data_IF_853636994987
#
_entry.id   IF_853636994987
#
_cell.length_a   1.000
_cell.length_b   1.000
_cell.length_c   1.000
_cell.angle_alpha   90.00
_cell.angle_beta   90.00
_cell.angle_gamma   90.00
#
_symmetry.space_group_name_H-M   'P 1'
#
loop_
_entity.id
_entity.type
_entity.pdbx_description
1 polymer ?
#
# COMPACT_ATOMS: atom_id res chain seq x y z
N UNK A 1 -9.04 4.68 2.52
CA UNK A 1 -9.58 3.93 0.96
C UNK A 1 -10.67 2.82 1.42
N UNK A 2 -9.99 1.87 2.53
CA UNK A 2 -10.83 1.09 2.63
C UNK A 2 -11.90 1.29 3.88
N UNK A 3 -11.48 1.86 4.67
CA UNK A 3 -12.29 2.61 5.73
C UNK A 3 -13.78 3.17 5.08
N UNK A 4 -13.50 4.25 3.92
CA UNK A 4 -14.55 4.75 2.85
C UNK A 4 -15.53 3.81 2.41
N UNK A 5 -14.48 2.54 1.66
CA UNK A 5 -15.08 1.23 0.84
C UNK A 5 -16.05 0.80 1.59
N UNK A 6 -15.58 0.53 3.08
CA UNK A 6 -16.88 -0.28 3.79
C UNK A 6 -18.24 0.59 4.27
N UNK A 7 -18.10 1.99 3.88
CA UNK A 7 -19.22 2.63 4.23
C UNK A 7 -20.31 3.01 2.77
N UNK A 8 -20.15 1.65 1.75
CA UNK A 8 -21.06 1.81 0.45
C UNK A 8 -20.38 0.65 -0.33
N UNK A 9 -21.24 0.46 -1.96
CA UNK A 9 -20.52 -0.56 -2.64
C UNK A 9 -20.17 -0.04 -3.93
N UNK A 10 -19.15 1.09 -4.05
CA UNK A 10 -18.89 1.58 -4.67
C UNK A 10 -17.85 2.61 -3.94
N UNK A 11 -16.47 2.90 -4.45
CA UNK A 11 -15.68 4.06 -4.13
C UNK A 11 -15.49 4.91 -5.11
N UNK A 12 -15.41 5.74 -5.17
CA UNK A 12 -14.80 6.46 -6.95
C UNK A 12 -13.90 7.64 -6.06
N UNK A 13 -12.89 8.05 -6.40
CA UNK A 13 -11.81 8.52 -5.81
C UNK A 13 -11.11 9.95 -6.91
N UNK A 14 -11.57 11.08 -6.69
CA UNK A 14 -11.07 12.28 -7.03
C UNK A 14 -9.64 12.65 -6.90
N UNK A 15 -9.10 12.91 -7.81
CA UNK A 15 -7.68 13.21 -7.82
C UNK A 15 -7.20 14.47 -8.24
N UNK A 16 -7.11 15.55 -7.81
CA UNK A 16 -6.52 17.06 -8.31
C UNK A 16 -5.69 16.86 -9.21
N UNK A 17 -5.60 17.46 -10.48
CA UNK A 17 -4.40 18.05 -11.03
C UNK A 17 -3.15 18.51 -10.41
N UNK A 18 -1.77 18.43 -10.59
CA UNK A 18 -0.77 19.08 -9.88
C UNK A 18 -0.93 20.81 -9.74
N UNK A 19 -1.67 21.67 -10.65
CA UNK A 19 -1.58 22.76 -10.53
C UNK A 19 -3.01 23.29 -9.95
N UNK A 20 -3.64 22.51 -9.41
CA UNK A 20 -4.62 22.91 -8.41
C UNK A 20 -4.39 22.48 -6.77
N UNK A 21 -3.70 21.49 -6.64
CA UNK A 21 -2.62 21.20 -5.48
C UNK A 21 -1.67 22.39 -5.46
N UNK A 22 -0.99 22.95 -6.38
CA UNK A 22 0.20 23.84 -6.48
C UNK A 22 -0.67 25.49 -5.68
N UNK A 23 -1.77 25.53 -6.30
CA UNK A 23 -2.57 26.78 -6.00
C UNK A 23 -2.74 26.85 -4.53
N UNK A 24 -3.19 25.35 -3.83
CA UNK A 24 -4.20 25.18 -2.61
C UNK A 24 -2.76 24.96 -1.70
N UNK A 25 -2.13 24.65 -2.11
CA UNK A 25 -1.05 23.78 -1.10
C UNK A 25 0.39 24.18 -0.97
N UNK A 26 0.98 23.68 -2.29
CA UNK A 26 2.27 23.65 -2.85
C UNK A 26 2.47 22.39 -3.82
N UNK A 27 3.75 22.23 -3.92
CA UNK A 27 3.85 21.20 -5.23
C UNK A 27 3.80 20.05 -4.94
N UNK A 28 3.31 18.84 -6.02
CA UNK A 28 3.19 17.76 -5.99
C UNK A 28 4.75 16.86 -5.49
N UNK A 29 4.97 15.61 -5.12
CA UNK A 29 6.28 15.12 -4.73
C UNK A 29 6.16 13.57 -6.52
N UNK A 30 4.67 13.57 -6.61
CA UNK A 30 3.73 12.58 -7.44
C UNK A 30 3.48 13.49 -8.77
N UNK A 31 3.89 13.03 -9.63
CA UNK A 31 3.12 13.79 -11.22
C UNK A 31 1.32 13.02 -11.13
N UNK A 32 0.35 13.42 -11.63
CA UNK A 32 -1.22 13.20 -11.67
C UNK A 32 -0.71 11.70 -12.21
N UNK A 33 -0.04 11.54 -13.22
CA UNK A 33 0.02 10.18 -13.96
C UNK A 33 -0.07 9.42 -12.66
N UNK A 34 1.47 9.23 -12.12
CA UNK A 34 1.65 8.52 -10.65
C UNK A 34 0.71 8.68 -9.74
N UNK A 35 -0.01 9.81 -9.15
CA UNK A 35 -1.18 9.24 -8.04
C UNK A 35 -1.97 8.54 -8.91
N UNK A 36 -3.01 8.37 -10.20
CA UNK A 36 -3.81 7.94 -10.44
C UNK A 36 -3.19 6.47 -10.30
N UNK A 37 -2.15 6.29 -11.41
CA UNK A 37 -1.66 4.75 -11.04
C UNK A 37 -1.94 3.92 -9.75
N UNK A 38 -1.65 4.72 -8.57
CA UNK A 38 -1.51 4.43 -7.23
C UNK A 38 -3.12 4.25 -6.57
N UNK A 39 -4.33 5.12 -7.35
CA UNK A 39 -5.34 4.87 -6.35
C UNK A 39 -6.23 4.33 -7.95
N UNK A 40 -6.04 3.64 -8.72
CA UNK A 40 -6.26 2.46 -9.62
C UNK A 40 -5.79 1.35 -9.48
N UNK A 41 -4.64 1.09 -8.70
CA UNK A 41 -4.16 0.02 -8.15
C UNK A 41 -4.37 -0.38 -6.89
N UNK A 42 -5.43 0.37 -5.86
CA UNK A 42 -6.00 0.30 -4.75
C UNK A 42 -7.11 -0.82 -4.78
N UNK A 43 -7.06 -2.13 -4.33
CA UNK A 43 -8.45 -2.77 -4.59
C UNK A 43 -9.05 -2.47 -4.39
N UNK A 44 -9.46 -1.37 -3.07
CA UNK A 44 -11.00 -0.87 -2.44
C UNK A 44 -11.04 0.00 -3.51
N UNK A 45 -10.71 0.57 -4.61
CA UNK A 45 -11.27 1.77 -5.27
C UNK A 45 -12.13 1.29 -7.01
N UNK A 46 -12.74 1.74 -6.68
CA UNK A 46 -13.75 1.12 -7.97
C UNK A 46 -13.65 2.11 -9.45
N UNK A 47 -13.51 3.31 -8.91
CA UNK A 47 -13.23 4.05 -10.24
C UNK A 47 -12.23 5.19 -9.58
N UNK A 48 -11.10 5.93 -10.44
CA UNK A 48 -10.40 6.73 -10.46
C UNK A 48 -10.94 8.53 -11.23
N UNK A 49 -11.03 9.70 -10.48
CA UNK A 49 -11.65 10.69 -11.47
C UNK A 49 -10.52 11.70 -11.36
N UNK A 50 -10.06 11.80 -12.20
CA UNK A 50 -8.66 12.74 -12.53
C UNK A 50 -9.22 14.42 -12.44
N UNK A 51 -8.57 15.18 -12.44
CA UNK A 51 -8.90 16.43 -12.01
C UNK A 51 -10.35 17.21 -11.36
N UNK A 52 -10.34 16.21 -10.20
CA UNK A 52 -11.29 17.04 -9.13
C UNK A 52 -10.88 18.42 -8.65
N UNK A 53 -12.29 18.77 -8.78
CA UNK A 53 -11.85 20.19 -8.01
C UNK A 53 -11.38 19.65 -6.53
N UNK A 54 -10.35 21.16 -5.84
CA UNK A 54 -9.74 21.32 -4.84
C UNK A 54 -11.27 21.61 -3.70
N UNK A 55 -12.05 22.40 -4.29
CA UNK A 55 -12.80 22.70 -3.15
C UNK A 55 -14.01 21.19 -3.75
N UNK A 56 -14.64 20.12 -2.58
CA UNK A 56 -15.72 19.29 -3.71
C UNK A 56 -16.97 19.78 -3.60
N UNK A 57 -17.70 19.90 -5.26
CA UNK A 57 -18.97 20.63 -4.77
C UNK A 57 -19.75 19.72 -5.55
N UNK A 58 -20.86 19.94 -4.64
CA UNK A 58 -22.44 18.85 -5.05
C UNK A 58 -22.57 18.74 -6.51
N UNK A 59 -22.47 19.67 -7.14
CA UNK A 59 -22.38 19.09 -8.86
C UNK A 59 -21.68 17.80 -9.51
N UNK A 60 -20.61 18.27 -8.89
CA UNK A 60 -19.60 17.11 -9.48
C UNK A 60 -19.65 15.69 -8.61
N UNK A 61 -19.89 15.77 -7.11
CA UNK A 61 -19.92 14.42 -6.62
C UNK A 61 -21.80 13.59 -7.25
N UNK A 62 -22.97 14.49 -7.23
CA UNK A 62 -23.91 13.75 -8.10
C UNK A 62 -23.64 13.74 -9.63
N UNK A 63 -22.96 14.14 -10.35
CA UNK A 63 -22.44 13.64 -11.64
C UNK A 63 -21.98 12.57 -11.69
N UNK A 64 -21.53 11.84 -10.59
CA UNK A 64 -20.87 10.57 -10.34
C UNK A 64 -21.60 9.68 -9.75
N UNK A 65 -22.84 9.98 -9.34
CA UNK A 65 -23.21 9.42 -8.49
C UNK A 65 -22.73 9.13 -7.04
N UNK A 66 -22.39 10.01 -6.45
CA UNK A 66 -21.39 9.40 -5.12
C UNK A 66 -22.62 10.09 -4.22
N UNK A 67 -22.87 9.27 -3.15
CA UNK A 67 -24.14 9.50 -2.22
C UNK A 67 -23.45 10.76 -1.18
N UNK A 68 -22.41 10.05 -0.90
CA UNK A 68 -21.58 10.62 0.03
C UNK A 68 -20.08 11.13 -0.10
N UNK A 69 -19.16 12.21 0.30
CA UNK A 69 -17.92 12.18 0.53
C UNK A 69 -17.37 11.92 1.73
N UNK A 70 -16.58 10.78 1.29
CA UNK A 70 -15.48 10.60 3.18
C UNK A 70 -14.33 11.06 3.18
N UNK A 71 -14.22 11.71 4.43
CA UNK A 71 -12.84 12.14 4.57
C UNK A 71 -12.08 11.77 5.81
N UNK A 72 -11.35 12.25 6.11
CA UNK A 72 -10.60 11.77 7.54
C UNK A 72 -11.00 12.94 8.64
N UNK A 73 -10.75 12.99 9.86
CA UNK A 73 -11.24 13.65 10.82
C UNK A 73 -10.67 15.21 11.03
N UNK A 74 -8.99 15.25 10.02
CA UNK A 74 -8.48 16.67 10.00
C UNK A 74 -9.70 17.24 9.05
N UNK A 75 -9.44 18.44 9.51
CA UNK A 75 -10.11 19.99 9.26
C UNK A 75 -8.90 20.05 7.95
N UNK A 76 -9.68 20.82 6.31
CA UNK A 76 -8.93 21.11 5.46
C UNK A 76 -9.24 22.24 4.36
N UNK A 77 -8.87 23.38 4.82
CA UNK A 77 -8.76 24.65 4.31
C UNK A 77 -8.68 24.71 2.91
N UNK A 78 -8.93 25.41 2.11
CA UNK A 78 -8.65 26.05 0.78
C UNK A 78 -7.43 27.08 0.83
N UNK A 79 -7.39 28.09 0.08
CA UNK A 79 -5.87 28.88 -0.03
C UNK A 79 -7.00 30.12 0.74
N UNK A 80 -8.22 30.56 0.60
CA UNK A 80 -8.76 31.65 1.23
C UNK A 80 -9.48 31.44 2.92
N UNK A 81 -8.74 29.68 3.27
CA UNK A 81 -9.03 29.57 4.94
C UNK A 81 -10.28 28.93 4.58
N UNK A 82 -10.85 28.50 4.35
CA UNK A 82 -12.51 27.76 3.83
C UNK A 82 -12.45 26.69 4.25
N UNK A 83 -13.33 25.40 4.68
CA UNK A 83 -13.35 24.37 4.68
C UNK A 83 -13.75 23.95 3.49
N UNK A 84 -12.63 22.92 2.92
CA UNK A 84 -12.92 22.42 1.72
C UNK A 84 -14.16 21.51 1.44
N UNK A 85 -15.20 21.19 2.32
CA UNK A 85 -16.29 20.60 2.40
C UNK A 85 -17.30 20.83 2.93
N UNK A 86 -17.23 22.17 2.92
CA UNK A 86 -18.79 22.77 3.50
C UNK A 86 -19.87 23.22 3.05
N UNK A 87 -19.52 23.00 1.89
CA UNK A 87 -21.12 22.73 0.77
C UNK A 87 -21.55 20.94 0.89
N UNK A 88 -20.59 20.09 1.15
CA UNK A 88 -21.74 18.51 1.28
C UNK A 88 -21.66 18.40 2.62
N UNK A 89 -20.75 19.17 3.96
CA UNK A 89 -21.29 19.18 4.99
C UNK A 89 -22.70 19.74 5.10
N UNK A 90 -23.35 21.20 4.67
CA UNK A 90 -24.41 21.71 4.67
C UNK A 90 -25.15 20.81 3.96
N UNK A 91 -25.10 20.51 3.08
CA UNK A 91 -26.19 19.29 2.46
C UNK A 91 -26.39 17.72 3.40
N UNK A 92 -25.24 17.39 4.27
CA UNK A 92 -25.48 16.27 5.05
C UNK A 92 -25.08 15.46 4.50
N UNK A 93 -24.53 15.52 3.30
CA UNK A 93 -23.52 14.34 2.52
C UNK A 93 -21.80 13.98 2.92
N UNK A 94 -21.75 14.59 4.51
CA UNK A 94 -19.99 14.35 4.39
C UNK A 94 -20.00 13.07 5.64
N UNK A 95 -19.04 11.95 5.35
CA UNK A 95 -18.98 11.03 6.61
C UNK A 95 -17.67 11.08 7.14
N UNK A 96 -17.28 10.94 8.29
CA UNK A 96 -15.48 10.88 8.75
C UNK A 96 -15.36 9.82 9.30
N UNK A 97 -14.17 9.21 8.84
CA UNK A 97 -13.59 8.04 9.11
C UNK A 97 -11.89 8.38 10.28
N UNK A 98 -11.86 7.88 10.77
CA UNK A 98 -10.38 7.66 11.27
C UNK A 98 -9.22 8.14 11.13
N UNK A 99 -8.19 8.77 11.29
CA UNK A 99 -6.84 8.55 10.51
C UNK A 99 -6.33 7.23 11.22
N UNK A 100 -5.72 6.86 10.19
CA UNK A 100 -4.70 6.18 10.29
C UNK A 100 -3.52 6.21 11.52
N UNK A 101 -3.21 5.70 12.33
CA UNK A 101 -2.15 5.59 13.07
C UNK A 101 -0.50 5.34 12.82
N UNK A 102 -0.03 5.80 13.62
CA UNK A 102 1.65 5.83 12.89
C UNK A 102 2.32 5.85 11.87
N UNK A 103 1.60 6.39 10.80
CA UNK A 103 2.11 6.93 9.30
C UNK A 103 1.80 8.59 9.21
N UNK A 104 2.71 8.97 8.71
CA UNK A 104 1.91 10.25 8.24
C UNK A 104 3.16 10.78 7.17
N UNK A 105 2.70 11.88 5.82
CA UNK A 105 3.61 12.26 5.10
C UNK A 105 4.88 13.33 6.08
N UNK A 106 4.54 13.49 6.95
CA UNK A 106 5.46 14.25 7.67
C UNK A 106 6.85 13.59 8.27
N UNK A 107 5.95 12.48 8.74
CA UNK A 107 7.12 11.38 9.28
C UNK A 107 7.99 10.89 8.27
N UNK A 108 7.44 10.59 7.12
CA UNK A 108 8.39 9.80 6.29
C UNK A 108 9.80 10.79 5.64
N UNK A 109 8.93 12.25 5.49
CA UNK A 109 9.97 13.15 4.94
C UNK A 109 11.13 13.26 6.10
N UNK A 110 10.71 13.29 7.81
CA UNK A 110 11.63 13.25 8.69
C UNK A 110 12.55 12.16 8.31
N UNK A 111 12.08 11.23 8.27
CA UNK A 111 12.74 9.91 8.31
C UNK A 111 13.78 10.22 6.88
N UNK A 112 13.51 10.72 6.10
CA UNK A 112 14.16 11.12 4.65
C UNK A 112 15.75 11.86 4.78
N UNK A 113 15.22 12.86 5.82
CA UNK A 113 16.03 14.47 6.14
C UNK A 113 16.92 14.12 7.56
N UNK A 114 16.09 13.47 8.39
CA UNK A 114 17.14 12.92 9.58
C UNK A 114 17.67 11.86 9.41
N UNK A 115 17.74 11.19 8.46
CA UNK A 115 18.41 9.78 7.89
C UNK A 115 18.75 8.59 9.30
N UNK A 116 17.36 8.76 9.81
CA UNK A 116 17.61 7.75 11.33
C UNK A 116 16.76 6.66 11.12
N UNK A 117 16.71 5.14 11.67
CA UNK A 117 16.56 3.95 11.59
C UNK A 117 16.01 3.28 12.68
N UNK A 118 15.56 4.68 13.80
CA UNK A 118 14.49 4.23 14.68
C UNK A 118 13.67 3.30 14.35
N UNK A 119 12.76 3.65 13.51
CA UNK A 119 11.32 2.86 12.66
C UNK A 119 11.34 1.68 12.73
N UNK A 120 12.73 0.97 12.03
CA UNK A 120 13.19 -0.11 11.63
C UNK A 120 12.31 -1.35 12.51
N UNK A 121 11.91 -2.32 12.13
CA UNK A 121 11.03 -3.07 13.04
C UNK A 121 12.17 -4.51 13.09
N UNK A 122 13.01 -5.36 14.19
CA UNK A 122 14.04 -6.02 14.16
C UNK A 122 13.39 -7.49 13.96
N UNK A 123 12.21 -7.61 14.08
CA UNK A 123 10.90 -8.82 14.57
C UNK A 123 9.56 -8.79 14.63
N UNK A 124 9.02 -8.70 12.81
CA UNK A 124 7.44 -8.09 12.76
C UNK A 124 6.40 -8.73 13.62
N UNK A 125 7.30 -10.32 13.63
CA UNK A 125 6.20 -11.43 14.48
C UNK A 125 6.55 -11.21 16.20
N UNK A 126 7.47 -10.53 16.25
CA UNK A 126 7.52 -10.32 17.98
C UNK A 126 7.13 -9.25 18.38
N UNK A 127 7.10 -8.15 17.41
CA UNK A 127 6.10 -6.74 17.97
C UNK A 127 4.81 -7.20 17.75
N UNK A 128 4.24 -7.77 16.92
CA UNK A 128 3.17 -8.23 16.91
C UNK A 128 2.33 -9.06 17.92
N UNK A 129 2.90 -10.15 18.72
CA UNK A 129 2.55 -10.46 20.05
C UNK A 129 2.89 -9.93 21.05
N UNK A 130 3.91 -8.46 20.64
CA UNK A 130 4.07 -7.83 21.72
C UNK A 130 5.12 -7.91 22.48
N UNK A 131 6.47 -8.80 22.26
CA UNK A 131 7.75 -8.58 22.48
C UNK A 131 8.54 -7.86 22.22
N UNK A 132 7.97 -6.93 21.26
CA UNK A 132 9.61 -5.79 20.89
C UNK A 132 8.38 -4.78 20.72
N UNK A 133 8.51 -3.53 21.10
CA UNK A 133 8.15 -2.31 20.96
C UNK A 133 9.01 -1.20 22.05
N UNK A 134 7.99 -0.18 22.57
CA UNK A 134 8.15 0.79 24.00
C UNK A 134 7.34 1.01 24.47
N UNK A 135 7.53 0.90 25.71
CA UNK A 135 5.97 1.26 26.75
C UNK A 135 5.95 -0.18 27.75
N UNK A 136 5.35 0.05 28.37
CA UNK A 136 4.86 -1.16 29.47
C UNK A 136 4.33 -2.37 28.40
N UNK A 137 4.77 -3.99 29.48
CA UNK A 137 4.47 -5.00 28.40
C UNK A 137 2.80 -4.60 27.63
N UNK A 138 2.16 -4.39 29.08
CA UNK A 138 1.00 -4.00 28.29
C UNK A 138 0.33 -3.32 26.92
N UNK A 139 1.19 -1.55 27.29
CA UNK A 139 1.19 -1.14 26.20
C UNK A 139 1.47 -1.72 24.70
N UNK A 140 2.77 -2.56 24.57
CA UNK A 140 3.34 -3.38 23.81
C UNK A 140 2.11 -4.62 23.30
N UNK A 141 1.49 -5.32 24.16
CA UNK A 141 0.56 -6.21 24.02
C UNK A 141 -0.68 -5.73 22.83
N UNK A 142 -1.15 -4.26 23.59
CA UNK A 142 -2.21 -3.71 22.98
C UNK A 142 -1.61 -2.92 21.23
N UNK A 143 -0.86 -2.61 21.47
CA UNK A 143 -0.18 -2.20 20.32
C UNK A 143 -0.26 -3.79 19.09
N UNK A 144 0.55 -4.52 19.19
CA UNK A 144 0.75 -5.46 19.04
C UNK A 144 -0.96 -6.04 17.94
N UNK A 145 -1.50 -5.96 18.69
CA UNK A 145 -2.78 -6.76 18.47
C UNK A 145 -3.64 -5.49 17.80
N UNK A 146 -3.54 -4.04 17.66
CA UNK A 146 -3.83 -3.51 16.75
C UNK A 146 -3.71 -3.37 15.75
N UNK A 147 -1.84 -3.62 15.63
CA UNK A 147 -1.46 -3.66 14.41
C UNK A 147 -1.87 -4.82 13.86
N UNK A 148 -2.25 -6.06 14.52
CA UNK A 148 -2.42 -7.06 13.74
C UNK A 148 -3.91 -7.23 13.02
N UNK A 149 -4.73 -6.72 14.10
CA UNK A 149 -5.94 -6.02 13.51
C UNK A 149 -6.43 -5.30 11.81
N UNK A 150 -5.29 -4.53 12.10
CA UNK A 150 -5.57 -3.56 11.10
C UNK A 150 -4.56 -4.22 10.26
N UNK A 151 -3.68 -5.36 9.90
CA UNK A 151 -3.09 -6.12 8.86
C UNK A 151 -4.56 -6.89 8.38
N UNK A 152 -5.06 -7.60 9.11
CA UNK A 152 -6.02 -8.39 8.55
C UNK A 152 -7.43 -7.04 7.74
N UNK A 153 -7.35 -6.24 8.27
CA UNK A 153 -8.07 -5.51 7.68
C UNK A 153 -7.91 -4.93 5.87
N UNK A 154 -6.04 -4.54 6.13
CA UNK A 154 -5.77 -4.37 4.66
C UNK A 154 -5.70 -5.65 3.77
N UNK A 155 -5.74 -6.70 4.75
CA UNK A 155 -5.42 -8.10 3.86
C UNK A 155 -7.58 -8.81 3.25
N UNK A 156 -8.04 -7.57 3.37
CA UNK A 156 -9.45 -7.61 2.84
C UNK A 156 -9.54 -7.74 1.31
N UNK A 157 -11.00 -8.36 0.82
CA UNK A 157 -11.24 -8.18 -0.70
C UNK A 157 -11.12 -6.53 -1.06
N UNK A 158 -11.82 -6.83 -2.80
CA UNK A 158 -12.17 -5.41 -3.44
C UNK A 158 -13.63 -4.50 -2.46
N UNK A 159 -14.04 -5.49 -1.70
CA UNK A 159 -15.32 -4.81 -0.36
C UNK A 159 -14.61 -4.24 0.62
N UNK A 160 -14.13 -4.52 1.30
CA UNK A 160 -13.31 -4.62 2.25
C UNK A 160 -14.13 -4.84 3.51
N UNK A 161 -14.89 -6.43 3.21
CA UNK A 161 -15.21 -6.75 4.29
C UNK A 161 -15.15 -8.52 4.67
N UNK A 162 -14.94 -8.87 3.32
CA UNK A 162 -14.53 -10.43 3.48
C UNK A 162 -13.41 -10.71 3.29
N UNK A 163 -12.38 -12.03 3.64
CA UNK A 163 -10.89 -12.30 3.47
C UNK A 163 -10.30 -12.04 1.81
N UNK A 164 -9.47 -11.47 1.78
CA UNK A 164 -8.94 -11.67 0.35
C UNK A 164 -7.44 -11.83 0.11
N UNK A 165 -6.47 -11.00 0.40
CA UNK A 165 -4.96 -11.48 0.29
C UNK A 165 -4.72 -12.16 1.69
N UNK A 166 -4.34 -13.65 1.17
CA UNK A 166 -3.40 -14.40 2.82
C UNK A 166 -1.98 -13.78 2.84
N UNK A 167 -2.27 -14.02 4.19
CA UNK A 167 -0.64 -13.03 4.58
C UNK A 167 -0.48 -14.28 5.86
N UNK A 168 1.31 -14.06 5.03
CA UNK A 168 2.30 -15.31 5.64
C UNK A 168 3.37 -14.90 5.96
N UNK A 169 3.85 -14.84 7.25
CA UNK A 169 5.42 -14.75 7.77
C UNK A 169 6.55 -16.13 7.95
N UNK A 170 7.89 -15.22 6.60
CA UNK A 170 8.60 -16.70 6.69
C UNK A 170 9.62 -16.14 7.80
N UNK A 171 9.99 -17.35 8.76
CA UNK A 171 11.15 -16.97 9.65
C UNK A 171 11.92 -18.47 9.67
N UNK A 172 13.79 -17.61 9.48
CA UNK A 172 14.65 -18.68 9.27
C UNK A 172 15.86 -17.56 10.30
N UNK A 173 17.02 -18.40 9.92
CA UNK A 173 18.35 -17.35 10.52
C UNK A 173 18.58 -16.49 9.79
N UNK A 174 19.32 -15.31 10.12
CA UNK A 174 19.68 -14.31 9.63
C UNK A 174 20.68 -14.86 8.43
N UNK A 175 21.73 -15.57 8.42
CA UNK A 175 22.19 -15.82 7.21
C UNK A 175 21.03 -16.35 6.26
N UNK A 176 20.07 -17.17 6.20
CA UNK A 176 18.91 -17.53 5.65
C UNK A 176 18.48 -16.52 4.88
N UNK A 177 18.20 -15.10 5.33
CA UNK A 177 17.41 -13.98 5.10
C UNK A 177 18.42 -12.95 4.29
N UNK A 178 19.76 -13.37 4.23
CA UNK A 178 20.64 -12.62 4.00
C UNK A 178 21.61 -12.74 2.57
N UNK A 179 22.02 -14.30 3.16
CA UNK A 179 23.00 -14.49 2.13
C UNK A 179 22.38 -15.65 1.00
N UNK A 180 23.12 -15.93 -0.11
CA UNK A 180 22.73 -16.92 -0.95
C UNK A 180 23.26 -18.03 -0.50
N UNK A 181 24.11 -18.67 -0.03
CA UNK A 181 24.75 -20.30 0.55
C UNK A 181 24.00 -20.78 1.43
N UNK A 182 22.96 -20.37 2.13
CA UNK A 182 22.14 -20.97 3.04
C UNK A 182 20.73 -21.82 2.16
N UNK A 183 21.32 -23.51 2.90
CA UNK A 183 20.05 -24.13 2.60
C UNK A 183 18.90 -24.56 3.37
N UNK A 184 18.37 -23.48 4.20
CA UNK A 184 17.58 -23.41 5.20
C UNK A 184 16.12 -23.48 4.67
N UNK A 185 15.69 -24.36 4.63
CA UNK A 185 14.29 -23.77 4.25
C UNK A 185 13.32 -22.65 5.12
N UNK A 186 13.73 -22.31 6.03
CA UNK A 186 12.97 -21.27 7.24
C UNK A 186 11.17 -22.35 7.73
N UNK A 187 11.00 -21.17 8.07
CA UNK A 187 9.21 -21.50 8.63
C UNK A 187 8.50 -20.89 8.15
N UNK A 188 6.94 -21.23 7.86
CA UNK A 188 6.01 -20.45 7.20
C UNK A 188 4.81 -20.76 8.54
N UNK A 189 4.40 -19.47 8.74
CA UNK A 189 3.32 -19.36 9.44
C UNK A 189 2.02 -18.18 9.05
N UNK A 190 1.09 -18.69 8.98
CA UNK A 190 -0.47 -17.51 8.77
C UNK A 190 -0.68 -16.76 9.84
N UNK A 191 -0.81 -15.49 9.34
CA UNK A 191 -1.95 -14.61 9.93
C UNK A 191 -3.26 -14.78 10.19
N UNK A 192 -3.79 -15.12 8.91
CA UNK A 192 -5.15 -14.71 8.62
C UNK A 192 -5.68 -15.71 7.44
N UNK A 193 -6.50 -17.00 7.52
CA UNK A 193 -6.58 -17.48 5.82
C UNK A 193 -7.34 -16.45 4.92
N UNK A 194 -6.53 -15.90 3.60
CA UNK A 194 -6.90 -15.36 2.86
C UNK A 194 -7.41 -16.52 1.73
N UNK A 195 -7.49 -15.85 0.06
CA UNK A 195 -7.68 -16.18 -1.25
C UNK A 195 -6.67 -17.59 -1.20
N UNK A 196 -6.86 -18.84 -1.84
CA UNK A 196 -5.85 -19.65 -2.16
C UNK A 196 -5.98 -19.61 -3.29
N UNK A 197 -4.99 -20.56 -4.12
CA UNK A 197 -4.74 -20.40 -5.56
C UNK A 197 -6.18 -21.41 -6.27
N UNK A 198 -6.85 -21.07 -7.22
CA UNK A 198 -8.03 -21.94 -7.93
C UNK A 198 -6.95 -22.53 -8.78
N UNK A 199 -8.42 -24.16 -8.74
CA UNK A 199 -7.74 -24.92 -10.06
C UNK A 199 -7.42 -24.58 -10.88
N UNK A 200 -6.46 -24.51 -11.84
CA UNK A 200 -5.41 -24.88 -12.80
C UNK A 200 -4.84 -23.07 -12.09
N UNK A 201 -4.98 -22.46 -11.45
CA UNK A 201 -4.54 -21.32 -11.50
C UNK A 201 -2.96 -21.37 -11.30
N UNK A 202 -1.86 -20.87 -12.10
CA UNK A 202 -0.87 -20.47 -11.79
C UNK A 202 -0.53 -19.86 -10.41
N UNK A 203 0.60 -20.22 -9.70
CA UNK A 203 1.71 -19.75 -8.61
C UNK A 203 2.73 -18.56 -9.06
N UNK A 204 2.49 -17.30 -8.78
CA UNK A 204 3.56 -16.67 -9.42
C UNK A 204 4.15 -15.81 -8.11
N UNK A 205 5.60 -15.65 -8.34
CA UNK A 205 6.10 -15.29 -7.16
C UNK A 205 6.85 -14.09 -7.81
N UNK A 206 6.91 -12.60 -6.94
CA UNK A 206 7.69 -11.64 -7.13
C UNK A 206 7.98 -11.21 -5.58
N UNK A 207 9.15 -10.60 -5.16
CA UNK A 207 9.68 -10.38 -4.41
C UNK A 207 10.70 -8.82 -4.41
N UNK A 208 10.66 -8.23 -2.86
CA UNK A 208 11.27 -7.48 -3.07
C UNK A 208 11.16 -6.30 -1.65
N UNK A 209 12.22 -5.02 -2.19
CA UNK A 209 12.02 -4.50 -0.64
C UNK A 209 10.47 -3.91 -0.54
N UNK A 210 9.75 -3.21 -2.06
CA UNK A 210 8.91 -2.64 -1.52
C UNK A 210 8.58 -0.89 -1.33
N UNK A 211 10.08 -0.51 -0.78
CA UNK A 211 9.96 0.25 -0.25
C UNK A 211 9.43 1.68 -0.82
N UNK A 212 8.89 2.93 -0.01
CA UNK A 212 8.13 4.21 -0.67
C UNK A 212 7.01 3.75 -1.72
N UNK A 213 6.30 2.35 -1.38
CA UNK A 213 5.39 1.63 -2.57
C UNK A 213 5.15 2.50 -3.76
N UNK A 214 5.58 2.71 -4.66
CA UNK A 214 5.31 3.64 -5.79
C UNK A 214 4.86 3.32 -7.31
N UNK A 215 4.26 4.12 -7.82
CA UNK A 215 4.22 3.50 -9.33
C UNK A 215 5.22 3.02 -10.22
N UNK A 216 6.29 2.58 -10.02
CA UNK A 216 7.24 1.44 -10.64
C UNK A 216 6.72 0.32 -10.36
N UNK A 217 6.61 -0.10 -8.64
CA UNK A 217 6.18 -1.15 -7.94
C UNK A 217 5.10 -1.75 -8.92
N UNK A 218 3.73 -0.70 -8.85
CA UNK A 218 2.05 -1.08 -9.39
C UNK A 218 2.35 -1.50 -10.81
N UNK A 219 3.18 -0.84 -11.64
CA UNK A 219 3.20 -1.02 -12.71
C UNK A 219 3.76 -1.97 -13.04
N UNK A 220 5.03 -2.69 -12.57
CA UNK A 220 5.60 -4.08 -12.80
C UNK A 220 4.41 -4.78 -12.31
N UNK A 221 3.68 -5.26 -11.46
CA UNK A 221 2.71 -6.04 -10.68
C UNK A 221 1.31 -6.42 -11.78
N UNK A 222 1.39 -4.85 -12.20
CA UNK A 222 0.16 -5.11 -13.53
C UNK A 222 0.45 -5.80 -15.11
N UNK A 223 2.25 -5.33 -15.21
CA UNK A 223 2.25 -6.04 -16.16
C UNK A 223 3.01 -7.71 -15.86
N UNK A 224 3.39 -8.36 -14.49
CA UNK A 224 3.55 -9.73 -13.95
C UNK A 224 2.19 -10.12 -14.36
N UNK A 225 0.70 -9.40 -14.06
CA UNK A 225 -0.37 -10.33 -14.62
C UNK A 225 -0.65 -10.03 -16.07
N UNK A 226 -0.26 -8.97 -16.57
CA UNK A 226 -0.25 -9.13 -18.23
C UNK A 226 0.41 -9.76 -19.14
N UNK A 227 1.42 -10.37 -18.17
CA UNK A 227 2.74 -11.51 -19.14
C UNK A 227 1.61 -12.94 -18.79
N UNK A 228 0.73 -13.32 -17.47
CA UNK A 228 0.36 -14.39 -17.54
C UNK A 228 -1.16 -14.73 -17.73
N UNK A 229 -1.81 -12.72 -18.26
CA UNK A 229 -3.45 -13.14 -19.00
C UNK A 229 -2.54 -13.54 -20.74
N UNK A 230 -1.56 -13.42 -21.04
CA UNK A 230 -1.05 -13.80 -22.07
C UNK A 230 -0.90 -15.03 -22.68
N UNK A 231 0.07 -15.33 -21.67
CA UNK A 231 0.61 -17.14 -21.36
C UNK A 231 -1.05 -17.82 -21.83
N UNK A 232 -2.16 -17.28 -20.78
CA UNK A 232 -3.54 -17.84 -20.29
C UNK A 232 -3.87 -18.16 -21.68
N UNK A 233 -3.96 -16.77 -22.84
CA UNK A 233 -4.42 -16.99 -23.93
C UNK A 233 -3.59 -18.17 -24.96
N UNK A 234 -2.46 -18.27 -24.90
CA UNK A 234 -2.36 -19.15 -26.09
C UNK A 234 -2.27 -20.54 -24.63
N UNK A 235 -1.99 -20.61 -24.03
CA UNK A 235 -2.69 -21.86 -23.23
C UNK A 235 -4.29 -22.62 -23.30
N UNK A 236 -4.94 -21.32 -23.88
CA UNK A 236 -6.29 -22.09 -24.04
C UNK A 236 -6.85 -21.39 -22.67
N UNK A 237 -6.49 -20.84 -21.36
CA UNK A 237 -7.18 -20.54 -20.36
C UNK A 237 -8.94 -19.57 -20.80
N UNK A 238 -8.70 -19.01 -22.20
CA UNK A 238 -10.13 -18.37 -21.99
C UNK A 238 -11.22 -18.80 -23.14
N UNK A 239 -10.96 -20.36 -23.51
CA UNK A 239 -11.62 -20.77 -24.45
C UNK A 239 -12.66 -21.08 -23.78
N UNK A 240 -14.27 -21.01 -24.57
CA UNK A 240 -15.60 -21.48 -23.87
C UNK A 240 -15.51 -22.29 -22.95
N UNK A 241 -14.98 -23.72 -23.11
CA UNK A 241 -14.87 -24.11 -22.55
C UNK A 241 -13.88 -24.52 -21.14
N UNK A 242 -12.90 -24.14 -20.93
CA UNK A 242 -12.29 -23.85 -19.72
C UNK A 242 -13.35 -22.61 -18.73
N UNK A 243 -13.47 -21.47 -19.63
CA UNK A 243 -13.99 -20.84 -19.08
C UNK A 243 -15.83 -21.30 -18.01
N UNK A 244 -16.16 -21.57 -19.35
CA UNK A 244 -16.99 -22.84 -18.14
C UNK A 244 -16.96 -23.52 -17.33
N UNK A 245 -16.17 -24.51 -17.03
CA UNK A 245 -15.48 -25.16 -16.74
C UNK A 245 -15.41 -24.47 -15.04
N UNK A 246 -14.45 -22.97 -15.10
CA UNK A 246 -14.36 -22.23 -14.44
C UNK A 246 -15.61 -21.42 -13.39
N UNK A 247 -16.60 -21.24 -14.18
CA UNK A 247 -17.80 -20.42 -14.07
C UNK A 247 -19.07 -21.61 -13.21
N UNK A 248 -18.95 -22.81 -13.83
CA UNK A 248 -20.09 -23.91 -13.19
C UNK A 248 -19.47 -24.37 -11.52
N UNK A 249 -18.55 -23.89 -11.42
CA UNK A 249 -17.43 -24.25 -10.29
C UNK A 249 -17.54 -23.17 -9.22
N UNK A 250 -18.02 -21.52 -9.54
CA UNK A 250 -18.28 -20.60 -9.09
C UNK A 250 -18.07 -19.50 -9.71
N UNK A 251 -17.31 -18.62 -9.30
CA UNK A 251 -17.00 -17.32 -10.10
C UNK A 251 -15.50 -17.91 -11.25
N UNK A 252 -15.43 -16.81 -12.58
CA UNK A 252 -14.36 -17.03 -13.03
C UNK A 252 -13.46 -16.24 -12.53
N UNK A 253 -11.90 -16.56 -13.25
CA UNK A 253 -11.07 -15.98 -12.14
C UNK A 253 -10.09 -15.99 -12.70
N UNK A 254 -8.90 -14.64 -13.05
CA UNK A 254 -7.66 -15.25 -14.08
C UNK A 254 -6.47 -16.10 -13.92
N UNK A 255 -5.82 -16.04 -14.04
CA UNK A 255 -4.97 -17.41 -14.44
C UNK A 255 -3.49 -17.23 -13.34
N UNK A 256 -3.42 -16.47 -12.91
CA UNK A 256 -2.72 -15.92 -11.81
C UNK A 256 -2.76 -16.66 -10.28
N UNK A 257 -1.80 -16.16 -9.87
CA UNK A 257 -2.70 -16.24 -8.27
C UNK A 257 -0.64 -15.24 -7.61
N UNK A 258 -0.87 -14.20 -7.16
CA UNK A 258 0.89 -13.52 -7.49
C UNK A 258 0.79 -13.38 -5.71
N UNK A 259 1.79 -14.05 -5.18
CA UNK A 259 2.52 -13.84 -4.07
C UNK A 259 3.91 -13.19 -4.23
N UNK A 260 3.70 -11.82 -3.22
CA UNK A 260 4.10 -10.86 -3.16
C UNK A 260 5.06 -11.23 -1.51
N UNK A 261 6.81 -11.30 -1.88
CA UNK A 261 7.58 -11.75 -0.82
C UNK A 261 8.44 -10.26 -0.54
N UNK A 262 8.20 -9.80 0.85
CA UNK A 262 8.37 -8.46 1.33
C UNK A 262 9.67 -8.82 2.34
N UNK A 263 11.35 -8.38 2.19
CA UNK A 263 12.05 -8.16 2.56
C UNK A 263 12.09 -7.53 4.02
N UNK A 264 12.69 -7.89 5.30
CA UNK A 264 13.02 -7.33 6.25
C UNK A 264 13.70 -6.08 6.56
N UNK A 265 13.64 -5.22 6.89
CA UNK A 265 14.25 -4.15 7.18
C UNK A 265 15.69 -3.96 7.09
N UNK A 266 16.63 -5.07 8.15
CA UNK A 266 17.94 -5.19 7.87
C UNK A 266 18.26 -5.68 6.36
N UNK A 267 17.52 -6.40 6.07
CA UNK A 267 18.20 -7.16 4.57
C UNK A 267 17.73 -6.10 4.06
N UNK A 268 17.09 -4.92 3.64
CA UNK A 268 17.02 -4.12 2.82
C UNK A 268 17.90 -3.07 3.13
N UNK A 269 18.46 -2.76 4.45
CA UNK A 269 19.37 -1.99 4.96
C UNK A 269 20.62 -2.43 4.80
N UNK A 270 21.21 -3.39 4.63
CA UNK A 270 23.10 -4.46 4.20
C UNK A 270 22.71 -3.64 2.84
N UNK A 271 21.76 -4.27 1.93
CA UNK A 271 21.65 -3.80 0.64
C UNK A 271 22.06 -2.26 -0.04
N UNK A 272 21.22 -1.23 0.45
CA UNK A 272 20.73 -0.28 -0.24
C UNK A 272 21.77 1.01 1.09
N UNK A 273 21.94 0.81 2.43
CA UNK A 273 22.40 1.24 3.43
C UNK A 273 22.01 2.64 3.81
N UNK A 274 22.58 3.40 4.31
CA UNK A 274 22.29 5.06 4.66
C UNK A 274 20.66 4.63 5.76
N UNK A 275 19.55 4.82 5.73
CA UNK A 275 18.49 4.94 6.50
C UNK A 275 17.56 3.75 5.57
N UNK A 276 17.40 3.28 4.74
CA UNK A 276 16.83 2.35 4.01
C UNK A 276 16.31 1.07 4.24
N UNK A 277 15.08 1.27 4.25
CA UNK A 277 13.64 0.99 4.15
C UNK A 277 13.73 2.50 4.66
N UNK A 278 12.56 3.17 4.01
CA UNK A 278 12.15 4.95 4.42
C UNK A 278 11.00 4.27 5.67
N UNK A 279 9.92 3.39 4.59
CA UNK A 279 9.15 2.57 5.36
C UNK A 279 9.76 1.39 5.99
N UNK A 280 9.39 1.20 7.39
CA UNK A 280 9.57 -0.44 7.94
C UNK A 280 8.57 -1.30 7.32
N UNK A 281 8.81 -3.08 7.61
CA UNK A 281 8.46 -3.73 6.68
C UNK A 281 7.36 -3.95 6.93
N UNK A 282 6.46 -3.59 8.26
CA UNK A 282 4.74 -3.61 8.40
C UNK A 282 4.05 -2.35 7.39
N UNK A 283 4.58 -1.07 7.53
CA UNK A 283 4.09 -0.37 6.95
C UNK A 283 4.45 -0.72 5.02
N UNK A 284 5.14 -1.19 4.58
CA UNK A 284 5.66 -1.82 2.81
C UNK A 284 4.83 -2.93 2.84
N UNK A 285 4.44 -3.65 3.88
CA UNK A 285 3.66 -5.20 3.72
C UNK A 285 1.69 -4.11 3.36
N UNK A 286 1.67 -3.47 4.93
CA UNK A 286 0.60 -2.97 3.77
C UNK A 286 0.21 -1.81 2.96
N UNK A 287 1.16 -1.63 2.23
CA UNK A 287 1.70 -0.90 1.04
C UNK A 287 1.05 -2.01 0.14
N UNK A 288 1.44 -3.41 0.05
CA UNK A 288 1.78 -4.26 -0.78
C UNK A 288 0.04 -4.68 -0.78
N UNK A 289 -0.52 -5.06 0.52
CA UNK A 289 -1.28 -5.26 0.39
C UNK A 289 -2.60 -4.66 -0.19
N UNK A 290 -1.80 -3.87 0.13
CA UNK A 290 -3.64 -2.85 -0.52
C UNK A 290 -3.57 -3.10 -2.26
N UNK A 291 -2.81 -3.59 -3.09
CA UNK A 291 -2.72 -3.54 -4.14
C UNK A 291 -3.20 -4.46 -4.50
N UNK A 292 -4.25 -4.36 -5.80
CA UNK A 292 -5.27 -5.46 -6.33
C UNK A 292 -4.35 -6.48 -7.30
N UNK A 293 -3.47 -5.96 -7.94
CA UNK A 293 -2.32 -7.34 -8.37
C UNK A 293 -1.81 -8.56 -7.32
N UNK A 294 -1.83 -8.50 -6.10
CA UNK A 294 -1.43 -9.21 -5.45
C UNK A 294 -2.59 -9.97 -4.64
N UNK A 295 -2.27 -11.14 -4.70
CA UNK A 295 -2.98 -12.39 -3.97
C UNK A 295 -2.95 -12.43 -2.52
N UNK A 296 -1.40 -12.86 -2.43
CA UNK A 296 -0.83 -13.17 -1.05
C UNK A 296 0.75 -12.28 -1.08
N UNK A 297 0.60 -11.81 0.51
CA UNK A 297 2.46 -11.64 0.88
C UNK A 297 2.51 -12.40 1.92
N UNK A 298 4.33 -12.34 1.72
CA UNK A 298 5.24 -13.39 2.77
C UNK A 298 5.78 -12.10 3.07
N UNK A 299 5.83 -11.77 4.54
CA UNK A 299 6.63 -10.95 5.16
C UNK A 299 8.26 -11.58 5.77
N UNK A 300 8.77 -10.86 5.54
CA UNK A 300 10.25 -11.74 6.08
C UNK A 300 10.88 -12.49 4.89
N UNK A 301 10.33 -12.27 3.18
CA UNK A 301 10.74 -13.03 3.05
C UNK A 301 12.63 -12.97 2.42
N UNK A 302 13.42 -14.25 2.23
CA UNK A 302 14.52 -14.22 1.96
C UNK A 302 14.80 -12.64 1.08
N UNK A 303 16.18 -12.15 0.62
CA UNK A 303 16.50 -11.46 -0.74
C UNK A 303 17.10 -12.48 -1.82
N UNK A 304 18.02 -13.52 -1.69
CA UNK A 304 17.94 -14.30 -2.41
C UNK A 304 16.73 -15.83 -2.29
N UNK A 305 15.59 -15.64 -3.53
CA UNK A 305 15.17 -16.97 -2.98
C UNK A 305 15.19 -18.33 -3.16
N UNK A 306 16.11 -19.09 -2.59
CA UNK A 306 16.78 -20.46 -2.73
C UNK A 306 15.59 -21.50 -3.20
N UNK A 307 15.80 -22.73 -3.65
CA UNK A 307 15.61 -23.54 -3.91
C UNK A 307 14.66 -24.46 -2.76
N UNK A 308 15.21 -24.43 -1.59
CA UNK A 308 14.41 -24.92 -0.27
C UNK A 308 13.33 -23.95 -0.02
N UNK A 309 13.79 -22.84 0.07
CA UNK A 309 12.58 -21.30 0.36
C UNK A 309 11.44 -21.94 -1.35
N UNK A 310 12.23 -21.87 -1.93
CA UNK A 310 10.63 -21.81 -3.57
C UNK A 310 9.68 -23.10 -3.25
N UNK A 311 10.66 -24.18 -2.64
CA UNK A 311 9.65 -25.19 -2.74
C UNK A 311 8.96 -25.94 -1.75
N UNK A 312 9.46 -25.20 -0.39
CA UNK A 312 8.71 -25.08 1.00
C UNK A 312 6.91 -23.92 1.13
N UNK A 313 6.96 -23.19 -0.11
CA UNK A 313 6.62 -21.95 -0.17
C UNK A 313 4.63 -22.76 0.47
N UNK A 314 3.93 -22.30 1.06
CA UNK A 314 2.48 -22.83 1.28
C UNK A 314 1.22 -23.10 0.67
N UNK A 315 1.50 -22.71 -0.74
CA UNK A 315 0.92 -22.80 -2.12
C UNK A 315 1.76 -23.96 -3.00
N UNK A 316 2.64 -24.08 -2.56
CA UNK A 316 3.89 -25.28 -3.46
C UNK A 316 4.49 -24.58 -4.33
N UNK A 317 5.55 -24.99 -4.73
CA UNK A 317 6.64 -24.60 -5.80
C UNK A 317 5.55 -23.38 -6.90
N UNK A 318 6.40 -22.04 -6.95
CA UNK A 318 5.76 -21.19 -7.83
C UNK A 318 6.23 -21.57 -9.31
N UNK A 319 4.77 -21.55 -10.16
CA UNK A 319 5.32 -21.80 -11.55
C UNK A 319 5.88 -20.42 -12.42
N UNK A 320 5.96 -19.47 -11.81
CA UNK A 320 7.22 -18.10 -12.58
C UNK A 320 7.41 -17.78 -10.95
N UNK A 321 8.72 -16.86 -11.36
CA UNK A 321 9.34 -15.83 -10.52
C UNK A 321 9.46 -14.86 -11.71
N UNK A 322 8.90 -13.78 -11.31
CA UNK A 322 8.77 -12.56 -11.65
C UNK A 322 9.62 -11.77 -11.13
N UNK A 323 10.56 -11.00 -11.89
CA UNK A 323 11.72 -9.62 -11.72
C UNK A 323 11.31 -8.61 -12.57
N UNK A 324 11.82 -7.26 -12.14
CA UNK A 324 11.70 -6.12 -13.13
C UNK A 324 13.42 -6.02 -13.81
N UNK A 325 13.73 -5.08 -14.45
CA UNK A 325 14.40 -4.78 -14.81
C UNK A 325 14.47 -3.49 -13.56
N UNK A 326 15.38 -3.94 -12.40
CA UNK A 326 15.62 -2.81 -11.42
C UNK A 326 17.00 -2.48 -11.14
N UNK A 327 17.60 -1.13 -11.51
CA UNK A 327 18.78 -0.65 -11.44
C UNK A 327 19.52 -0.89 -9.57
N UNK A 328 19.62 -1.95 -9.73
CA UNK A 328 20.21 -2.31 -8.12
C UNK A 328 21.95 -2.28 -7.84
N UNK A 329 22.45 -1.97 -6.57
CA UNK A 329 24.06 -2.07 -6.70
C UNK A 329 24.03 -3.51 -7.73
N UNK A 330 25.34 -3.38 -8.45
CA UNK A 330 25.75 -4.96 -9.06
C UNK A 330 26.12 -5.90 -8.12
N UNK A 331 25.57 -6.74 -8.07
CA UNK A 331 25.48 -7.86 -6.95
C UNK A 331 26.54 -8.58 -7.51
N UNK A 332 27.64 -8.89 -6.81
CA UNK A 332 28.53 -10.03 -6.92
C UNK A 332 28.32 -12.09 -7.32
N UNK A 333 26.18 -11.70 -7.35
CA UNK A 333 26.15 -12.98 -7.65
C UNK A 333 24.67 -12.30 -8.19
N UNK A 334 24.07 -13.72 -8.39
CA UNK A 334 23.06 -13.35 -9.23
C UNK A 334 21.37 -14.17 -8.04
N UNK A 335 20.86 -13.08 -7.29
CA UNK A 335 20.28 -13.61 -6.46
C UNK A 335 18.92 -14.28 -7.09
N UNK A 336 18.63 -14.55 -8.19
CA UNK A 336 17.77 -15.30 -8.90
C UNK A 336 18.19 -16.81 -9.28
N UNK A 337 19.59 -16.80 -9.21
CA UNK A 337 19.96 -18.31 -9.87
C UNK A 337 19.22 -19.29 -9.62
N UNK A 338 18.61 -19.73 -8.55
CA UNK A 338 17.82 -20.73 -8.51
C UNK A 338 16.68 -20.66 -9.00
N UNK A 339 16.29 -20.08 -9.02
CA UNK A 339 14.71 -19.75 -10.16
C UNK A 339 15.05 -19.76 -11.51
N UNK A 340 16.23 -19.08 -12.00
CA UNK A 340 16.72 -19.56 -12.83
C UNK A 340 17.08 -21.36 -13.15
N UNK A 341 17.74 -21.59 -12.36
CA UNK A 341 18.06 -23.07 -12.80
C UNK A 341 16.37 -24.08 -12.65
N UNK A 342 16.19 -23.44 -11.38
CA UNK A 342 14.35 -24.18 -12.10
C UNK A 342 14.06 -24.22 -13.13
N UNK A 343 14.05 -23.28 -13.76
CA UNK A 343 13.62 -22.97 -15.02
C UNK A 343 11.92 -22.09 -15.42
N UNK A 344 11.82 -20.85 -13.98
CA UNK A 344 11.05 -20.82 -13.85
C UNK A 344 11.07 -18.97 -13.48
N UNK A 345 12.46 -18.89 -13.70
CA UNK A 345 12.44 -17.01 -13.89
C UNK A 345 11.72 -16.56 -15.09
N UNK A 346 10.85 -14.94 -14.54
CA UNK A 346 10.97 -14.72 -15.57
C UNK A 346 11.39 -12.99 -15.50
N UNK A 347 11.52 -11.84 -16.72
CA UNK A 347 11.78 -10.87 -16.73
C UNK A 347 10.39 -9.76 -17.21
N UNK A 348 10.20 -9.00 -16.51
CA UNK A 348 9.18 -7.68 -16.88
C UNK A 348 10.09 -6.95 -17.55
N UNK A 349 10.28 -6.46 -18.95
CA UNK A 349 10.61 -5.84 -19.58
C UNK A 349 10.46 -4.06 -19.39
N UNK A 350 10.74 -3.18 -19.77
CA UNK A 350 11.04 -1.69 -19.68
C UNK A 350 9.20 -1.07 -19.59
N UNK A 351 9.21 -0.12 -18.24
CA UNK A 351 7.96 0.55 -18.68
C UNK A 351 7.93 2.02 -18.17
N UNK A 352 7.10 2.63 -18.42
CA UNK A 352 6.97 3.93 -18.11
C UNK A 352 7.33 4.84 -16.95
N UNK A 353 6.59 4.18 -15.44
CA UNK A 353 7.34 4.22 -14.30
C UNK A 353 8.74 3.62 -13.69
N UNK A 354 9.57 3.23 -14.78
CA UNK A 354 10.39 2.09 -14.38
C UNK A 354 11.53 3.06 -13.22
N UNK A 355 11.32 3.98 -13.68
CA UNK A 355 12.46 5.16 -13.07
C UNK A 355 12.06 5.90 -11.54
N UNK A 356 10.42 5.26 -10.98
CA UNK A 356 9.95 6.13 -10.03
C UNK A 356 10.38 5.14 -9.13
N UNK A 357 11.13 4.84 -7.97
CA UNK A 357 11.75 4.02 -7.30
C UNK A 357 12.06 4.85 -5.83
N UNK A 358 12.38 4.01 -4.76
CA UNK A 358 12.55 4.82 -3.68
C UNK A 358 13.57 5.79 -3.70
N UNK A 359 14.82 5.68 -3.96
CA UNK A 359 15.86 6.53 -4.47
C UNK A 359 15.25 7.86 -5.07
N UNK A 360 14.65 7.99 -6.19
CA UNK A 360 14.18 9.27 -6.84
C UNK A 360 13.22 9.58 -6.55
N UNK A 361 11.90 9.44 -5.73
CA UNK A 361 10.70 9.89 -5.00
C UNK A 361 11.86 11.05 -3.91
N UNK A 362 13.34 10.18 -3.06
CA UNK A 362 13.91 11.27 -1.71
C UNK A 362 14.15 11.83 -2.78
N UNK A 363 15.15 11.70 -4.00
CA UNK A 363 15.45 12.90 -4.65
C UNK A 363 14.65 13.57 -4.72
N UNK A 364 13.37 13.79 -5.52
CA UNK A 364 12.65 14.83 -5.91
C UNK A 364 12.23 15.27 -4.34
N UNK A 365 11.88 14.65 -3.49
CA UNK A 365 11.57 15.80 -2.01
C UNK A 365 12.74 16.27 -1.76
N UNK A 366 14.25 15.82 -1.81
CA UNK A 366 15.31 16.50 -1.09
C UNK A 366 15.80 17.88 -2.13
N UNK A 367 15.35 17.64 -3.38
CA UNK A 367 15.28 18.88 -4.70
C UNK A 367 14.37 20.08 -3.92
N UNK A 368 13.44 19.65 -3.65
CA UNK A 368 12.14 20.61 -3.05
C UNK A 368 12.51 20.56 -1.42
N UNK A 369 13.51 20.52 -0.85
CA UNK A 369 13.85 20.77 0.40
C UNK A 369 14.00 21.98 1.21
N UNK A 370 13.97 23.02 0.47
CA UNK A 370 13.85 24.45 1.03
C UNK A 370 12.44 24.52 1.14
N UNK A 371 11.64 24.51 0.25
CA UNK A 371 10.41 24.74 -0.21
C UNK A 371 9.61 23.91 1.00
N UNK A 372 9.97 22.99 1.32
CA UNK A 372 9.09 21.49 2.47
C UNK A 372 9.69 22.05 3.81
N UNK A 373 10.49 22.80 4.42
CA UNK A 373 11.01 23.51 5.25
C UNK A 373 10.14 24.51 5.37
N UNK A 374 9.83 25.40 4.58
CA UNK A 374 9.05 26.35 4.39
C UNK A 374 7.35 25.88 4.52
N UNK A 375 7.00 24.69 3.79
CA UNK A 375 5.81 24.40 3.78
C UNK A 375 5.62 23.54 5.35
N UNK A 376 6.66 23.34 5.92
CA UNK A 376 6.38 22.74 7.29
C UNK A 376 6.16 23.51 8.42
N UNK A 377 6.64 24.54 8.30
CA UNK A 377 6.66 25.92 8.84
C UNK A 377 5.03 26.75 8.57
N UNK A 378 4.82 26.54 7.25
CA UNK A 378 3.27 27.01 7.26
C UNK A 378 2.19 26.40 7.54
N UNK A 379 2.59 24.63 7.72
CA UNK A 379 1.66 23.38 8.02
C UNK A 379 1.51 23.96 9.58
N UNK A 380 2.44 24.40 9.87
CA UNK A 380 2.38 24.24 12.01
C UNK A 380 1.26 25.58 12.08
N UNK A 381 1.43 26.49 11.15
CA UNK A 381 0.29 28.01 11.45
C UNK A 381 -0.83 27.29 11.06
N UNK A 382 -0.98 26.25 9.52
CA UNK A 382 -2.21 26.08 9.12
C UNK A 382 -3.20 25.50 10.13
N UNK A 383 -2.17 24.73 11.44
CA UNK A 383 -2.63 23.80 11.57
C UNK A 383 -3.35 24.27 13.09
N UNK A 384 -2.86 25.31 13.50
CA UNK A 384 -3.09 26.17 14.83
C UNK A 384 -4.24 26.95 14.31
N UNK A 385 -4.85 27.57 12.99
CA UNK A 385 -5.90 27.88 12.80
C UNK A 385 -6.93 27.19 11.89
N UNK A 386 -6.14 25.59 11.36
CA UNK A 386 -7.41 24.68 11.68
C UNK A 386 -7.97 23.92 13.02
N UNK A 387 -7.08 24.63 14.12
CA UNK A 387 -7.89 23.86 15.86
C UNK A 387 -8.48 25.23 15.95
N UNK A 388 -8.33 25.86 15.39
CA UNK A 388 -9.57 27.64 16.09
C UNK A 388 -10.70 27.41 15.09
N UNK A 389 -10.53 26.81 14.31
CA UNK A 389 -11.56 26.46 13.65
C UNK A 389 -12.32 25.48 14.51
N UNK A 390 -11.48 24.05 14.38
CA UNK A 390 -12.47 23.20 15.26
C UNK A 390 -13.19 23.54 16.22
N UNK A 391 -12.81 24.51 16.81
CA UNK A 391 -13.36 24.74 18.33
C UNK A 391 -14.48 25.37 18.42
N UNK A 392 -14.32 26.68 16.89
CA UNK A 392 -15.54 27.55 17.00
C UNK A 392 -16.89 25.90 16.87
N UNK A 393 -16.56 25.33 15.75
CA UNK A 393 -17.47 24.64 14.82
C UNK A 393 -18.05 24.00 16.20
N UNK A 394 -17.19 22.88 16.90
CA UNK A 394 -17.74 22.30 17.99
C UNK A 394 -18.48 23.38 19.14
N UNK A 395 -18.48 24.78 19.46
CA UNK A 395 -18.91 25.67 19.79
C UNK A 395 -20.23 26.16 19.32
N UNK A 396 -20.30 26.26 17.78
CA UNK A 396 -21.59 26.26 17.43
C UNK A 396 -22.22 25.15 17.41
N UNK A 397 -21.97 23.84 17.19
CA UNK A 397 -22.56 22.82 17.16
C UNK A 397 -23.43 22.76 18.57
N UNK A 398 -22.58 22.69 19.98
CA UNK A 398 -23.12 23.11 20.99
C UNK A 398 -24.28 23.91 21.58
N UNK A 399 -24.16 25.24 21.06
CA UNK A 399 -24.82 25.92 20.96
C UNK A 399 -26.48 25.63 19.69
N UNK A 400 -26.28 24.53 18.84
CA UNK A 400 -27.43 24.06 18.28
C UNK A 400 -28.35 23.11 19.14
N UNK A 401 -27.39 22.38 19.74
CA UNK A 401 -27.97 21.24 20.55
C UNK A 401 -28.85 22.12 21.54
N UNK A 402 -28.51 23.49 22.53
CA UNK A 402 -29.30 24.23 23.37
C UNK A 402 -30.41 24.75 22.82
N UNK A 403 -30.02 24.87 21.47
CA UNK A 403 -31.20 25.97 21.34
C UNK A 403 -32.76 24.27 20.54
N UNK A 404 -32.57 23.87 20.16
CA UNK A 404 -32.89 22.37 19.76
C UNK A 404 -33.17 21.71 21.07
N UNK A 405 -32.39 21.72 22.28
CA UNK A 405 -33.15 21.39 23.58
C UNK A 405 -34.26 22.17 24.25
N UNK A 406 -33.65 23.57 23.80
CA UNK A 406 -35.21 24.79 24.07
C UNK A 406 -36.45 25.02 23.75
N UNK A 407 -36.44 24.68 22.19
CA UNK A 407 -38.09 24.18 21.89
C UNK A 407 -38.31 23.51 21.76
#
# INVERSE_FOLDING_TARGET
MLQARQLGTELVVGIHSDEAILENKGPTVMTLQERIAAVDACRWVTASVAYAPYVTSLPWISHYGCKYVVHGDDITSDSAGEDCYRFVKAAGRFKVVKRTPSISTTDLVGRMLLCTRTHFIKSLTNLLEGKEGSGSEEEMAAEGKAMTERMRLYATDATGLNPGADVWFWSASAAAREDNTSEEKGTFSSLCTGLKPQPGQRVVYVDGGFDLFSSGHIEFLRRVIDAEEALGREEGWYSEQATFERTSRGADYGPAFVVAGVHDDETINRWKGVNYPIMNIYERGLCVLQCKYVNAVVFGAPFTPTVPYLSSMPWGTPDAVYHGPTSFMPLTYDPYAAAKEMGVYREIGEHVFQHVNAGEIVERIMRSRERYEARQRAKGEKAVGERAQREREVLEEEQRKREAERA
#
